data_IF_918182329364
#
_entry.id   IF_918182329364
#
_cell.length_a   1.000
_cell.length_b   1.000
_cell.length_c   1.000
_cell.angle_alpha   90.00
_cell.angle_beta   90.00
_cell.angle_gamma   90.00
#
_symmetry.space_group_name_H-M   'P 1'
#
loop_
_entity.id
_entity.type
_entity.pdbx_description
1 polymer ?
#
# COMPACT_ATOMS: atom_id res chain seq x y z
N UNK A 1 6.60 2.88 23.70
CA UNK A 1 5.58 1.66 22.90
C UNK A 1 5.03 1.29 23.30
N UNK A 2 4.89 0.46 24.94
CA UNK A 2 3.85 0.32 25.56
C UNK A 2 2.70 1.02 25.76
N UNK A 3 2.83 2.48 26.32
CA UNK A 3 1.97 3.19 26.23
C UNK A 3 1.07 3.64 25.24
N UNK A 4 1.86 3.77 24.03
CA UNK A 4 1.06 3.95 22.82
C UNK A 4 0.11 2.88 22.56
N UNK A 5 0.95 1.73 22.54
CA UNK A 5 0.03 0.34 22.12
C UNK A 5 -0.98 0.09 23.12
N UNK A 6 -0.73 0.62 24.23
CA UNK A 6 -2.53 0.64 25.17
C UNK A 6 -3.51 1.59 24.97
N UNK A 7 -2.77 2.60 24.38
CA UNK A 7 -4.48 3.29 23.86
C UNK A 7 -4.71 3.35 22.69
N UNK A 8 -3.51 2.49 21.92
CA UNK A 8 -4.65 1.74 20.48
C UNK A 8 -5.25 0.96 20.58
N UNK A 9 -4.74 0.33 21.10
CA UNK A 9 -5.44 -1.37 21.21
C UNK A 9 -6.78 -1.30 22.02
N UNK A 10 -7.88 -1.84 21.29
CA UNK A 10 -9.17 -1.61 21.74
C UNK A 10 -10.01 -0.15 21.47
N UNK A 11 -8.97 0.93 20.42
CA UNK A 11 -9.82 1.89 20.27
C UNK A 11 -10.42 1.64 18.82
N UNK A 12 -11.33 2.49 18.47
CA UNK A 12 -12.01 2.46 17.18
C UNK A 12 -11.46 4.01 16.36
N UNK A 13 -10.84 2.71 15.13
CA UNK A 13 -10.01 3.68 14.32
C UNK A 13 -10.70 4.21 13.11
N UNK A 14 -11.00 5.42 12.85
CA UNK A 14 -11.67 6.32 11.77
C UNK A 14 -10.82 6.67 10.97
N UNK A 15 -10.49 5.82 9.72
CA UNK A 15 -10.19 6.62 8.65
C UNK A 15 -10.87 6.58 6.99
N UNK A 16 -10.44 7.11 6.25
CA UNK A 16 -11.43 7.52 4.95
C UNK A 16 -12.05 6.45 3.84
N UNK A 17 -11.20 4.74 4.17
CA UNK A 17 -11.74 3.69 4.01
C UNK A 17 -13.07 2.91 5.05
N UNK A 18 -12.43 3.37 6.34
CA UNK A 18 -13.59 2.57 7.32
C UNK A 18 -14.98 3.66 7.63
N UNK A 19 -14.54 5.15 7.22
CA UNK A 19 -16.15 6.03 7.39
C UNK A 19 -16.18 5.91 8.76
N UNK A 20 -17.50 7.04 9.05
CA UNK A 20 -17.78 7.73 10.08
C UNK A 20 -17.76 6.28 11.12
N UNK A 21 -18.14 4.90 10.65
CA UNK A 21 -18.12 3.94 11.95
C UNK A 21 -17.30 3.55 12.29
N UNK A 22 -15.76 3.68 11.63
CA UNK A 22 -14.31 3.37 12.43
C UNK A 22 -14.45 1.97 12.33
N UNK A 23 -13.52 1.01 12.78
CA UNK A 23 -13.19 -0.15 13.11
C UNK A 23 -12.08 0.10 14.47
N UNK A 24 -12.64 -1.19 15.23
CA UNK A 24 -12.06 -1.61 16.33
C UNK A 24 -10.51 -2.22 16.05
N UNK A 25 -9.50 -1.75 16.82
CA UNK A 25 -8.25 -2.18 16.54
C UNK A 25 -8.31 -3.62 17.40
N UNK A 26 -7.82 -4.70 16.92
CA UNK A 26 -7.60 -5.98 18.07
C UNK A 26 -6.39 -6.36 17.85
N UNK A 27 -5.42 -5.73 16.76
CA UNK A 27 -4.04 -6.06 16.93
C UNK A 27 -3.01 -4.97 16.24
N UNK A 28 -1.88 -4.92 16.94
CA UNK A 28 -0.42 -4.01 16.54
C UNK A 28 0.39 -4.91 16.04
N UNK A 29 1.24 -4.61 14.99
CA UNK A 29 2.60 -4.72 14.69
C UNK A 29 3.06 -4.06 14.94
N UNK A 30 4.35 -4.30 15.20
CA UNK A 30 5.34 -3.56 15.98
C UNK A 30 6.75 -3.74 15.24
N UNK A 31 7.26 -2.54 14.97
CA UNK A 31 8.34 -3.17 14.51
C UNK A 31 9.05 -1.71 14.35
N UNK A 32 10.95 -1.73 14.52
CA UNK A 32 11.70 -1.09 14.60
C UNK A 32 11.61 -0.03 13.32
N UNK A 33 11.93 1.31 14.35
CA UNK A 33 12.02 2.24 13.27
C UNK A 33 12.96 2.07 11.64
N UNK A 34 12.82 2.39 10.90
CA UNK A 34 13.50 2.26 9.80
C UNK A 34 14.11 3.73 9.27
N UNK A 35 15.91 4.43 9.13
CA UNK A 35 15.87 5.15 8.45
C UNK A 35 15.77 5.52 6.73
N UNK A 36 14.45 5.60 6.39
CA UNK A 36 13.99 5.85 4.67
C UNK A 36 14.80 6.74 4.12
N UNK A 37 15.54 6.44 3.05
CA UNK A 37 16.47 7.27 2.27
C UNK A 37 15.42 7.91 0.96
N UNK A 38 14.95 6.66 0.74
CA UNK A 38 14.04 6.50 -0.19
C UNK A 38 12.60 5.48 -0.09
N UNK A 39 11.91 6.12 -0.70
CA UNK A 39 10.56 5.47 -0.88
C UNK A 39 9.96 4.84 -2.47
N UNK A 40 9.64 3.90 -2.31
CA UNK A 40 8.93 3.38 -4.01
C UNK A 40 7.76 2.61 -3.35
N UNK A 41 6.93 2.70 -4.69
CA UNK A 41 5.56 1.74 -4.98
C UNK A 41 5.81 0.48 -5.67
N UNK A 42 5.54 -0.20 -5.51
CA UNK A 42 5.52 -1.65 -5.48
C UNK A 42 4.13 -2.70 -5.58
N UNK A 43 3.76 -3.03 -6.64
CA UNK A 43 2.46 -3.85 -6.59
C UNK A 43 2.67 -5.26 -7.69
N UNK A 44 2.30 -6.22 -7.57
CA UNK A 44 1.66 -7.39 -8.59
C UNK A 44 0.49 -7.56 -8.55
N UNK A 45 -0.51 -7.56 -9.22
CA UNK A 45 -2.19 -7.88 -9.59
C UNK A 45 -2.22 -8.19 -11.21
N UNK A 46 -3.40 -9.08 -10.78
CA UNK A 46 -3.77 -9.93 -12.22
C UNK A 46 -4.44 -8.15 -12.68
N UNK A 47 -3.87 -8.11 -13.97
CA UNK A 47 -4.59 -7.22 -15.00
C UNK A 47 -5.46 -8.52 -15.91
N UNK A 48 -6.66 -8.06 -15.27
CA UNK A 48 -7.88 -8.40 -16.13
C UNK A 48 -8.28 -8.58 -17.82
N UNK A 49 -7.57 -7.54 -18.36
CA UNK A 49 -7.89 -6.81 -19.46
C UNK A 49 -7.06 -7.99 -20.03
N UNK A 50 -6.01 -8.30 -19.80
CA UNK A 50 -4.57 -9.59 -20.19
C UNK A 50 -4.72 -10.57 -19.79
N UNK A 51 -5.42 -11.09 -18.79
CA UNK A 51 -5.62 -12.31 -18.35
C UNK A 51 -3.46 -12.28 -18.06
N UNK A 52 -3.11 -11.90 -17.51
CA UNK A 52 -1.53 -11.80 -16.64
C UNK A 52 -1.35 -10.83 -15.66
N UNK A 53 -0.31 -11.59 -14.79
CA UNK A 53 -0.09 -10.51 -14.29
C UNK A 53 0.59 -9.30 -14.69
N UNK A 54 0.51 -8.39 -13.48
CA UNK A 54 0.92 -6.93 -14.07
C UNK A 54 1.95 -6.39 -12.70
N UNK A 55 3.31 -6.60 -12.90
CA UNK A 55 4.18 -5.82 -12.00
C UNK A 55 4.40 -4.09 -12.25
N UNK A 56 3.55 -3.56 -10.87
CA UNK A 56 3.64 -1.74 -11.19
C UNK A 56 4.41 -1.49 -10.28
N UNK A 57 5.52 -0.09 -10.92
CA UNK A 57 6.36 0.06 -9.81
C UNK A 57 6.57 1.58 -10.12
N UNK A 58 6.65 2.12 -9.19
CA UNK A 58 6.55 4.05 -9.32
C UNK A 58 7.24 4.52 -8.20
N UNK A 59 8.28 5.69 -8.33
CA UNK A 59 9.11 6.45 -7.84
C UNK A 59 8.30 7.25 -6.68
N UNK A 60 6.98 7.16 -6.95
CA UNK A 60 6.10 8.27 -5.47
C UNK A 60 5.84 6.79 -4.54
N UNK A 61 6.74 6.76 -3.82
CA UNK A 61 6.43 5.75 -2.48
C UNK A 61 5.31 6.62 -1.56
N UNK A 62 4.88 6.00 -0.58
CA UNK A 62 4.19 6.86 0.90
C UNK A 62 3.27 7.77 0.23
N UNK A 63 2.77 7.16 -0.71
CA UNK A 63 1.61 7.64 -1.38
C UNK A 63 0.64 6.92 -1.76
N UNK A 64 -0.71 7.64 -1.88
CA UNK A 64 -1.78 6.41 -2.81
C UNK A 64 -1.51 6.80 -4.13
N UNK A 65 -1.92 5.69 -4.58
CA UNK A 65 -0.96 5.17 -5.76
C UNK A 65 -1.80 5.42 -6.86
N UNK A 66 -3.50 5.23 -6.39
CA UNK A 66 -4.75 5.74 -7.20
C UNK A 66 -4.44 6.98 -7.81
N UNK A 67 -3.71 7.93 -6.83
CA UNK A 67 -3.63 9.59 -6.88
C UNK A 67 -2.65 9.85 -7.93
N UNK A 68 -1.22 9.21 -7.56
CA UNK A 68 -0.36 9.02 -8.75
C UNK A 68 -0.56 8.42 -10.35
N UNK A 69 -1.55 7.70 -10.46
CA UNK A 69 -2.35 6.81 -11.68
C UNK A 69 -3.39 8.26 -12.18
N UNK A 70 -4.14 8.92 -11.51
CA UNK A 70 -4.84 10.29 -12.12
C UNK A 70 -4.27 11.29 -12.28
N UNK A 71 -3.23 12.06 -11.84
CA UNK A 71 -2.38 12.68 -11.88
C UNK A 71 -1.46 12.68 -12.95
N UNK A 72 -0.06 11.94 -12.18
CA UNK A 72 1.21 11.95 -13.20
C UNK A 72 1.28 10.04 -13.67
N UNK A 73 0.11 9.32 -14.37
CA UNK A 73 0.23 8.13 -14.67
C UNK A 73 1.55 7.80 -15.75
N UNK A 74 2.28 8.74 -15.91
CA UNK A 74 3.68 8.46 -16.55
C UNK A 74 4.91 8.10 -15.27
N UNK A 75 4.28 8.32 -14.19
CA UNK A 75 5.41 7.78 -13.02
C UNK A 75 5.21 6.33 -12.39
N UNK A 76 4.48 5.84 -13.34
CA UNK A 76 3.92 4.23 -12.74
C UNK A 76 4.63 3.24 -14.34
N UNK A 77 5.25 2.31 -14.07
CA UNK A 77 5.68 1.80 -15.04
C UNK A 77 5.32 0.32 -14.81
N UNK A 78 4.82 -0.40 -15.96
CA UNK A 78 3.99 -1.56 -15.54
C UNK A 78 4.64 -2.45 -16.69
N UNK A 79 4.90 -3.92 -16.02
CA UNK A 79 5.68 -4.76 -16.69
C UNK A 79 4.97 -5.95 -16.76
N UNK A 80 4.51 -6.67 -17.72
CA UNK A 80 3.90 -7.90 -18.03
C UNK A 80 4.47 -9.48 -17.84
N UNK A 81 4.23 -10.21 -16.66
CA UNK A 81 5.00 -11.17 -16.64
C UNK A 81 4.19 -12.34 -17.91
N UNK A 82 5.14 -12.68 -18.21
CA UNK A 82 4.70 -13.64 -19.33
C UNK A 82 5.50 -15.04 -18.58
N UNK A 83 4.19 -16.07 -17.83
CA UNK A 83 4.54 -17.39 -16.89
C UNK A 83 5.22 -17.97 -17.75
N UNK A 84 5.46 -18.03 -19.14
CA UNK A 84 6.75 -19.09 -20.11
C UNK A 84 7.54 -18.77 -20.33
N UNK A 85 8.05 -17.75 -19.80
CA UNK A 85 9.43 -16.73 -19.40
C UNK A 85 11.14 -17.55 -18.64
N UNK A 86 9.83 -17.91 -17.73
CA UNK A 86 10.86 -18.15 -16.43
C UNK A 86 12.10 -18.56 -16.43
#
# INVERSE_FOLDING_TARGET
VEILANEMLGMTLVTHQTGSAGKEVQRLLIESGADISQEFYAAITLDRSREMDVFMVSTEGGVEIEKVASETPEKIVKVWIEPLLG
#
